data_IF_203551467883
#
_entry.id   IF_203551467883
#
_cell.length_a   1.000
_cell.length_b   1.000
_cell.length_c   1.000
_cell.angle_alpha   90.00
_cell.angle_beta   90.00
_cell.angle_gamma   90.00
#
_symmetry.space_group_name_H-M   'P 1'
#
loop_
_entity.id
_entity.type
_entity.pdbx_description
1 polymer ?
#
# COMPACT_ATOMS: atom_id res chain seq x y z
N UNK A 1 -10.97 0.42 11.73
CA UNK A 1 -9.67 -0.37 11.71
C UNK A 1 -9.28 -1.45 11.20
N UNK A 2 -10.19 -2.78 11.52
CA UNK A 2 -9.78 -3.92 11.31
C UNK A 2 -9.62 -4.18 9.44
N UNK A 3 -9.99 -2.94 8.81
CA UNK A 3 -10.84 -3.38 7.40
C UNK A 3 -9.22 -3.09 6.27
N UNK A 4 -8.28 -2.64 6.82
CA UNK A 4 -7.19 -2.22 5.78
C UNK A 4 -6.55 -3.46 5.88
N UNK A 5 -6.46 -4.39 6.53
CA UNK A 5 -5.92 -5.72 6.25
C UNK A 5 -6.86 -7.06 5.77
N UNK A 6 -8.50 -6.46 5.73
CA UNK A 6 -9.41 -7.73 5.50
C UNK A 6 -9.24 -8.39 4.22
N UNK A 7 -9.66 -9.50 3.73
CA UNK A 7 -9.62 -9.81 2.66
C UNK A 7 -8.32 -10.22 1.63
N UNK A 8 -7.18 -9.47 2.56
CA UNK A 8 -5.85 -10.04 1.78
C UNK A 8 -4.98 -11.37 2.22
N UNK A 9 -4.78 -11.84 1.26
CA UNK A 9 -3.99 -13.08 1.40
C UNK A 9 -2.78 -13.19 2.38
N UNK A 10 -2.50 -14.12 2.80
CA UNK A 10 -1.01 -13.88 4.13
C UNK A 10 0.30 -12.67 3.58
N UNK A 11 0.55 -13.28 2.47
CA UNK A 11 1.77 -12.25 1.44
C UNK A 11 1.35 -10.70 1.53
N UNK A 12 0.29 -10.62 0.71
CA UNK A 12 -0.46 -9.14 1.01
C UNK A 12 -0.47 -8.88 2.15
N UNK A 13 -0.70 -9.66 3.46
CA UNK A 13 -0.70 -8.89 5.18
C UNK A 13 0.48 -8.49 5.22
N UNK A 14 1.34 -9.47 5.17
CA UNK A 14 3.23 -9.40 4.97
C UNK A 14 3.31 -8.24 4.54
N UNK A 15 2.91 -7.72 3.56
CA UNK A 15 3.68 -6.39 2.45
C UNK A 15 2.89 -5.32 2.66
N UNK A 16 1.62 -5.01 3.28
CA UNK A 16 0.96 -3.90 4.27
C UNK A 16 1.51 -3.59 5.39
N UNK A 17 1.75 -4.79 5.72
CA UNK A 17 2.14 -4.59 7.45
C UNK A 17 3.69 -4.63 7.91
N UNK A 18 4.58 -4.77 6.79
CA UNK A 18 6.06 -4.61 6.91
C UNK A 18 6.64 -2.96 7.44
N UNK A 19 7.21 -3.22 8.78
CA UNK A 19 7.68 -1.62 9.45
C UNK A 19 8.88 -1.07 9.06
N UNK A 20 9.59 -1.91 8.55
CA UNK A 20 11.30 -1.20 8.85
C UNK A 20 12.37 -1.62 7.45
N UNK A 21 12.60 -0.74 7.48
CA UNK A 21 13.71 -1.22 5.71
C UNK A 21 13.37 -1.50 5.07
N UNK A 22 14.22 -1.77 3.14
CA UNK A 22 13.21 -1.78 2.27
C UNK A 22 12.56 -2.74 1.91
N UNK A 23 11.29 -3.01 1.29
CA UNK A 23 10.68 -3.97 0.57
C UNK A 23 10.58 -4.01 -0.80
N UNK A 24 11.11 -5.49 -1.40
CA UNK A 24 10.71 -5.36 -2.88
C UNK A 24 9.71 -6.65 -2.98
N UNK A 25 8.59 -5.95 -3.77
CA UNK A 25 7.69 -6.32 -3.86
C UNK A 25 7.12 -7.37 -5.04
N UNK A 26 7.91 -8.53 -5.69
CA UNK A 26 7.56 -8.87 -7.14
C UNK A 26 6.40 -9.97 -7.27
N UNK A 27 5.32 -9.61 -8.49
CA UNK A 27 3.92 -10.05 -8.67
C UNK A 27 3.77 -10.22 -9.75
N UNK A 28 2.89 -11.24 -9.91
CA UNK A 28 2.44 -10.95 -11.96
C UNK A 28 1.06 -10.21 -12.05
N UNK A 29 0.65 -9.95 -13.18
CA UNK A 29 -0.32 -9.00 -12.92
C UNK A 29 -1.63 -9.80 -12.70
N UNK A 30 -2.65 -8.88 -11.91
CA UNK A 30 -4.00 -9.04 -11.81
C UNK A 30 -3.86 -9.83 -9.97
N UNK A 31 -2.34 -10.04 -9.43
CA UNK A 31 -2.31 -10.64 -8.14
C UNK A 31 -2.61 -9.27 -6.96
N UNK A 32 -3.12 -7.94 -7.31
CA UNK A 32 -3.52 -6.99 -6.43
C UNK A 32 -2.66 -5.78 -5.98
N UNK A 33 -1.36 -6.18 -6.70
CA UNK A 33 -0.31 -5.41 -6.53
C UNK A 33 -0.34 -3.69 -5.95
N UNK A 34 -1.66 -3.06 -6.73
CA UNK A 34 -1.74 -1.37 -6.31
C UNK A 34 -2.80 -1.67 -5.29
N UNK A 35 -3.61 -2.65 -4.66
CA UNK A 35 -4.21 -2.40 -3.32
C UNK A 35 -2.94 -2.87 -2.58
N UNK A 36 -2.07 -3.78 -2.39
CA UNK A 36 -0.92 -3.81 -1.57
C UNK A 36 -0.31 -2.55 -1.39
N UNK A 37 0.49 -1.31 -2.56
CA UNK A 37 0.71 -0.33 -2.34
C UNK A 37 -0.09 0.67 -1.53
N UNK A 38 -1.69 0.92 -1.66
CA UNK A 38 -2.59 1.75 -1.26
C UNK A 38 -2.60 1.33 0.19
N UNK A 39 -3.33 -0.14 0.23
CA UNK A 39 -3.46 -0.13 1.51
C UNK A 39 -1.74 -0.20 2.58
N UNK A 40 -1.12 -0.05 2.06
CA UNK A 40 0.29 0.04 3.14
C UNK A 40 0.51 1.24 3.18
N UNK A 41 0.40 2.05 2.71
CA UNK A 41 0.17 3.86 3.13
C UNK A 41 -1.09 3.90 4.05
N UNK A 42 -2.17 4.01 3.63
CA UNK A 42 -3.02 3.80 4.73
C UNK A 42 -2.96 3.51 6.50
N UNK A 43 -2.58 2.00 5.95
CA UNK A 43 -1.96 0.77 7.34
C UNK A 43 -0.42 1.73 7.50
N UNK A 44 0.56 2.60 7.16
CA UNK A 44 1.87 3.38 7.77
C UNK A 44 0.85 4.59 8.61
N UNK A 45 0.22 5.18 7.91
CA UNK A 45 -0.89 6.17 8.55
C UNK A 45 -1.70 6.08 10.09
N UNK A 46 -2.19 4.70 9.59
CA UNK A 46 -3.16 4.30 10.70
C UNK A 46 -2.37 3.47 11.86
N UNK A 47 -1.20 3.43 11.32
CA UNK A 47 -0.23 3.01 13.16
C UNK A 47 0.57 4.10 13.57
N UNK A 48 0.62 5.25 13.24
CA UNK A 48 1.20 6.95 13.28
C UNK A 48 3.07 6.58 12.59
N UNK A 49 3.21 5.75 11.98
CA UNK A 49 4.55 5.51 11.98
C UNK A 49 4.72 6.36 10.35
N UNK A 50 3.89 7.36 9.65
CA UNK A 50 4.11 8.60 9.05
C UNK A 50 3.08 9.30 8.87
N UNK A 51 3.41 10.20 8.95
CA UNK A 51 2.24 11.04 8.22
C UNK A 51 2.43 11.46 6.67
N UNK A 52 0.90 12.19 6.63
CA UNK A 52 0.87 12.31 5.35
C UNK A 52 1.43 12.70 4.43
N UNK A 53 2.25 14.45 4.90
CA UNK A 53 3.27 14.66 4.04
C UNK A 53 4.46 14.00 3.96
N UNK A 54 4.68 12.83 4.72
CA UNK A 54 6.19 12.00 4.53
C UNK A 54 5.89 10.75 3.73
N UNK A 55 5.10 10.60 2.73
CA UNK A 55 4.74 10.01 2.01
C UNK A 55 5.03 9.95 0.85
N UNK A 56 5.63 9.66 -0.20
CA UNK A 56 5.70 9.81 -1.38
C UNK A 56 5.48 8.50 -2.52
N UNK A 57 4.25 8.72 -3.45
CA UNK A 57 4.18 7.34 -4.08
C UNK A 57 3.96 8.23 -5.47
N UNK A 58 4.78 6.95 -6.27
CA UNK A 58 5.05 7.37 -7.88
C UNK A 58 4.67 5.96 -8.82
N UNK A 59 4.26 6.80 -9.58
CA UNK A 59 3.92 5.39 -11.12
C UNK A 59 3.96 6.03 -12.14
N UNK A 60 3.98 5.53 -13.33
CA UNK A 60 4.26 6.34 -14.38
C UNK A 60 3.18 7.10 -15.29
N UNK A 61 2.08 6.66 -14.75
CA UNK A 61 0.88 7.36 -15.46
C UNK A 61 -0.43 8.40 -14.67
N UNK A 62 -0.80 9.47 -15.28
CA UNK A 62 -1.39 10.53 -13.80
C UNK A 62 -2.35 9.81 -13.84
N UNK A 63 -3.48 9.00 -14.58
CA UNK A 63 -4.02 7.82 -14.46
C UNK A 63 -4.30 6.76 -13.29
N UNK A 64 -2.98 6.43 -13.50
CA UNK A 64 -2.75 5.87 -12.53
C UNK A 64 -2.68 6.46 -11.03
N UNK A 65 -1.99 7.44 -10.79
CA UNK A 65 -1.78 8.46 -9.57
C UNK A 65 -2.86 8.73 -8.99
N UNK A 66 -3.90 9.22 -10.05
CA UNK A 66 -5.61 9.49 -9.42
C UNK A 66 -5.95 8.79 -8.75
N UNK A 67 -6.18 6.97 -9.54
CA UNK A 67 -6.64 5.54 -8.79
C UNK A 67 -6.11 5.56 -7.73
N UNK A 68 -4.30 5.81 -7.49
CA UNK A 68 -4.13 5.11 -5.82
C UNK A 68 -4.61 6.08 -4.97
N UNK A 69 -4.81 7.12 -5.36
CA UNK A 69 -5.15 8.68 -4.53
C UNK A 69 -6.18 8.61 -4.10
N UNK A 70 -7.47 8.02 -4.62
CA UNK A 70 -8.87 7.85 -4.42
C UNK A 70 -8.80 6.48 -3.37
N UNK A 71 -7.87 5.73 -3.56
CA UNK A 71 -7.91 4.33 -2.62
C UNK A 71 -7.25 4.97 -1.37
N UNK A 72 -6.31 5.90 -0.75
CA UNK A 72 -5.85 5.82 0.28
C UNK A 72 -6.51 6.43 0.99
#
# INVERSE_FOLDING_TARGET
MNDILEGLNKEQEEAVAHRQGPLLIIAGAGTGKTTVVTRRIAWLLSEGLAKTNEILALTFTDKAATQMLERV
#
